data_IF_568672384639
#
_entry.id   IF_568672384639
#
_cell.length_a   1.000
_cell.length_b   1.000
_cell.length_c   1.000
_cell.angle_alpha   90.00
_cell.angle_beta   90.00
_cell.angle_gamma   90.00
#
_symmetry.space_group_name_H-M   'P 1'
#
loop_
_entity.id
_entity.type
_entity.pdbx_description
1 polymer ?
#
# COMPACT_ATOMS: atom_id res chain seq x y z
N UNK A 1 -8.28 -3.75 -9.07
CA UNK A 1 -8.53 -2.77 -8.39
C UNK A 1 -7.58 -1.87 -7.66
N UNK A 2 -7.65 -0.45 -7.11
CA UNK A 2 -6.62 0.69 -7.32
C UNK A 2 -5.75 0.38 -6.30
N UNK A 3 -5.48 -0.93 -5.43
CA UNK A 3 -4.52 -1.78 -4.49
C UNK A 3 -3.55 -2.61 -5.00
N UNK A 4 -3.70 -3.31 -6.10
CA UNK A 4 -3.50 -4.48 -6.90
C UNK A 4 -2.11 -4.34 -7.57
N UNK A 5 -2.09 -3.18 -7.71
CA UNK A 5 -0.03 -2.83 -8.38
C UNK A 5 0.45 -3.34 -7.30
N UNK A 6 0.44 -2.54 -5.85
CA UNK A 6 1.71 -2.89 -4.85
C UNK A 6 1.60 -4.65 -4.58
N UNK A 7 1.29 -4.78 -4.68
CA UNK A 7 1.67 -6.56 -5.09
C UNK A 7 2.25 -7.11 -6.08
N UNK A 8 2.12 -6.82 -7.23
CA UNK A 8 3.39 -6.75 -8.49
C UNK A 8 4.82 -6.27 -7.76
N UNK A 9 4.76 -5.22 -7.44
CA UNK A 9 5.55 -4.14 -6.98
C UNK A 9 6.33 -4.88 -6.29
N UNK A 10 5.83 -5.54 -5.02
CA UNK A 10 6.57 -6.49 -3.94
C UNK A 10 6.77 -7.71 -4.85
N UNK A 11 6.36 -8.36 -5.53
CA UNK A 11 7.10 -9.17 -6.24
C UNK A 11 7.72 -9.17 -7.04
N UNK A 12 8.11 -8.47 -7.73
CA UNK A 12 9.29 -7.92 -8.72
C UNK A 12 10.77 -7.36 -7.40
N UNK A 13 9.96 -6.98 -6.29
CA UNK A 13 11.47 -6.42 -5.44
C UNK A 13 11.99 -7.78 -4.62
N UNK A 14 10.94 -9.06 -5.30
CA UNK A 14 11.40 -10.29 -3.95
C UNK A 14 12.15 -10.94 -5.20
N UNK A 15 11.79 -10.55 -6.96
CA UNK A 15 13.16 -11.33 -7.55
C UNK A 15 13.76 -11.10 -7.63
N UNK A 16 14.14 -9.44 -7.76
CA UNK A 16 14.91 -9.03 -7.64
C UNK A 16 16.16 -9.06 -6.61
N UNK A 17 15.78 -8.96 -5.62
CA UNK A 17 16.52 -9.72 -4.10
C UNK A 17 16.93 -11.24 -4.34
N UNK A 18 16.20 -12.11 -4.88
CA UNK A 18 16.77 -13.58 -5.50
C UNK A 18 17.75 -13.85 -6.13
N UNK A 19 17.72 -12.88 -7.39
CA UNK A 19 18.48 -13.15 -8.11
C UNK A 19 20.01 -12.46 -7.87
N UNK A 20 19.54 -11.31 -6.93
CA UNK A 20 21.21 -10.78 -6.23
C UNK A 20 21.51 -11.47 -5.05
N UNK A 21 21.15 -12.73 -4.49
CA UNK A 21 21.64 -12.94 -3.14
C UNK A 21 21.30 -12.28 -2.20
N UNK A 22 20.20 -11.35 -2.07
CA UNK A 22 19.73 -10.32 -1.10
C UNK A 22 18.56 -11.28 -0.09
N UNK A 23 19.46 -12.41 0.42
CA UNK A 23 18.03 -13.53 1.09
C UNK A 23 17.68 -12.63 2.04
N UNK A 24 17.86 -12.29 3.05
CA UNK A 24 17.46 -10.91 4.66
C UNK A 24 16.16 -10.22 3.64
N UNK A 25 16.60 -9.37 2.84
CA UNK A 25 15.44 -8.49 1.73
C UNK A 25 14.28 -9.27 1.04
N UNK A 26 14.75 -10.63 0.70
CA UNK A 26 13.81 -11.36 -0.24
C UNK A 26 12.37 -11.98 1.31
N UNK A 27 13.11 -12.22 2.11
CA UNK A 27 12.49 -12.71 3.19
C UNK A 27 11.39 -11.16 3.97
N UNK A 28 12.31 -10.07 3.84
CA UNK A 28 11.19 -9.27 4.56
C UNK A 28 10.34 -8.87 3.48
N UNK A 29 10.45 -8.53 2.51
CA UNK A 29 9.41 -8.37 0.87
C UNK A 29 8.77 -9.42 1.28
N UNK A 30 8.80 -11.01 1.39
CA UNK A 30 7.52 -11.58 1.54
C UNK A 30 6.63 -11.60 2.35
N UNK A 31 7.35 -10.91 3.99
CA UNK A 31 6.68 -10.48 5.11
C UNK A 31 5.74 -9.61 4.93
N UNK A 32 6.46 -8.81 4.34
CA UNK A 32 6.07 -7.28 3.95
C UNK A 32 4.49 -7.23 3.07
N UNK A 33 4.65 -8.56 1.82
CA UNK A 33 3.31 -9.42 1.03
C UNK A 33 2.60 -9.84 1.41
N UNK A 34 2.53 -10.21 2.97
CA UNK A 34 1.51 -10.67 3.49
C UNK A 34 0.66 -9.66 3.72
N UNK A 35 1.59 -8.64 4.52
CA UNK A 35 0.79 -7.81 5.31
C UNK A 35 -0.28 -6.79 4.72
N UNK A 36 0.30 -6.45 3.12
CA UNK A 36 -0.43 -6.22 2.09
C UNK A 36 -1.48 -6.21 1.88
N UNK A 37 -1.47 -7.80 1.51
CA UNK A 37 -2.48 -8.70 1.36
C UNK A 37 -3.60 -8.74 2.43
N UNK A 38 -3.00 -8.85 3.81
CA UNK A 38 -4.51 -9.04 4.71
C UNK A 38 -4.96 -7.75 4.57
N UNK A 39 -4.46 -6.40 4.45
CA UNK A 39 -4.94 -5.07 4.54
C UNK A 39 -5.53 -4.98 3.36
N UNK A 40 -5.32 -5.13 2.13
CA UNK A 40 -6.35 -4.90 0.65
C UNK A 40 -7.49 -5.87 1.13
N UNK A 41 -7.57 -6.75 1.37
CA UNK A 41 -8.60 -8.17 2.13
C UNK A 41 -9.43 -7.70 2.79
N UNK A 42 -8.50 -6.62 3.91
CA UNK A 42 -9.37 -6.42 5.17
C UNK A 42 -10.17 -5.20 5.30
N UNK A 43 -10.16 -4.66 3.85
CA UNK A 43 -11.02 -3.19 3.63
C UNK A 43 -12.07 -3.62 2.75
N UNK A 44 -13.26 -3.51 4.17
CA UNK A 44 -14.73 -3.10 3.44
C UNK A 44 -14.68 -2.32 2.18
N UNK A 45 -15.16 -3.10 0.74
CA UNK A 45 -15.77 -2.21 0.07
C UNK A 45 -16.76 -1.03 -0.03
N UNK A 46 -15.45 0.03 0.07
CA UNK A 46 -15.76 1.36 -0.47
C UNK A 46 -17.14 0.75 -1.75
N UNK A 47 -18.14 1.75 -1.50
CA UNK A 47 -18.90 1.37 -2.85
C UNK A 47 -18.12 1.81 -3.87
N UNK A 48 -17.43 1.16 -4.79
CA UNK A 48 -16.62 1.48 -6.43
C UNK A 48 -18.25 2.88 -7.09
N UNK A 49 -17.27 4.04 -6.75
CA UNK A 49 -17.77 5.15 -7.52
C UNK A 49 -17.93 6.76 -6.72
N UNK A 50 -16.84 6.99 -5.56
CA UNK A 50 -16.92 8.01 -4.63
C UNK A 50 -15.53 8.96 -4.61
N UNK A 51 -14.47 7.88 -5.27
CA UNK A 51 -13.06 9.08 -5.54
C UNK A 51 -12.64 8.50 -6.58
N UNK A 52 -12.51 9.49 -7.50
CA UNK A 52 -12.63 10.13 -9.08
C UNK A 52 -12.57 11.81 -8.48
N UNK A 53 -11.57 12.19 -7.64
CA UNK A 53 -10.96 13.10 -7.01
C UNK A 53 -9.92 13.14 -6.35
N UNK A 54 -8.96 14.01 -6.74
CA UNK A 54 -7.76 14.57 -6.23
C UNK A 54 -7.51 13.77 -4.70
N UNK A 55 -6.66 13.13 -4.64
CA UNK A 55 -6.57 12.60 -2.91
C UNK A 55 -5.92 13.77 -2.59
N UNK A 56 -6.36 14.76 -1.85
CA UNK A 56 -5.36 15.83 -0.73
C UNK A 56 -5.13 14.71 0.16
N UNK A 57 -3.82 15.07 0.66
CA UNK A 57 -2.82 15.00 1.76
C UNK A 57 -3.50 15.07 2.71
N UNK A 58 -3.92 14.45 4.20
CA UNK A 58 -4.41 14.55 5.62
C UNK A 58 -3.45 15.50 6.01
N UNK A 59 -3.87 17.04 6.13
CA UNK A 59 -3.03 18.09 6.96
C UNK A 59 -4.18 18.12 7.82
N UNK A 60 -3.98 16.82 8.83
CA UNK A 60 -4.42 17.16 10.60
C UNK A 60 -3.04 18.00 11.09
N UNK A 61 -3.97 19.24 11.05
CA UNK A 61 -3.38 20.61 12.28
C UNK A 61 -4.47 21.47 12.10
N UNK A 62 -4.84 21.23 13.97
CA UNK A 62 -5.75 22.10 14.18
C UNK A 62 -5.37 23.50 14.15
N UNK A 63 -6.09 24.40 13.48
CA UNK A 63 -5.87 25.75 14.49
C UNK A 63 -7.01 27.01 13.48
N UNK A 64 -7.81 27.06 14.24
CA UNK A 64 -8.78 28.69 15.00
C UNK A 64 -9.70 29.13 13.88
N UNK A 65 -10.56 28.76 14.36
CA UNK A 65 -11.82 29.84 14.09
C UNK A 65 -11.76 31.05 14.61
N UNK A 66 -12.35 32.36 13.45
CA UNK A 66 -12.77 33.38 13.71
C UNK A 66 -13.68 33.66 12.77
N UNK A 67 -14.18 34.32 14.09
CA UNK A 67 -15.97 35.00 13.77
C UNK A 67 -15.51 36.33 14.78
#
# INVERSE_FOLDING_TARGET
>A
MPHDWIIEVLDDLRAYAKENRLDALAKEIEDTRLVAQTEIASKPGLPEGAADGPVQPIALALHYGSR
#
